data_IF_676810495624
#
_entry.id   IF_676810495624
#
_cell.length_a   1.000
_cell.length_b   1.000
_cell.length_c   1.000
_cell.angle_alpha   90.00
_cell.angle_beta   90.00
_cell.angle_gamma   90.00
#
_symmetry.space_group_name_H-M   'P 1'
#
loop_
_entity.id
_entity.type
_entity.pdbx_description
1 polymer ?
#
# COMPACT_ATOMS: atom_id res chain seq x y z
N UNK A 1 20.39 5.37 -13.14
CA UNK A 1 19.43 5.96 -12.93
C UNK A 1 18.28 5.40 -12.18
N UNK A 2 17.92 5.77 -11.12
CA UNK A 2 16.90 4.92 -10.11
C UNK A 2 15.62 6.07 -10.91
N UNK A 3 14.29 4.98 -11.07
CA UNK A 3 13.42 6.01 -11.42
C UNK A 3 12.83 6.95 -10.20
N UNK A 4 12.26 8.07 -9.64
CA UNK A 4 11.98 8.49 -8.08
C UNK A 4 10.51 7.84 -8.36
N UNK A 5 10.09 6.79 -7.18
CA UNK A 5 8.72 6.94 -7.49
C UNK A 5 8.00 7.99 -7.87
N UNK A 6 7.15 8.16 -8.22
CA UNK A 6 6.50 9.56 -8.99
C UNK A 6 5.38 9.50 -8.10
N UNK A 7 5.23 10.47 -7.10
CA UNK A 7 4.59 10.75 -5.69
C UNK A 7 3.26 10.71 -6.59
N UNK A 8 2.12 10.36 -6.08
CA UNK A 8 0.82 10.36 -6.71
C UNK A 8 0.32 11.55 -6.73
N UNK A 9 0.93 13.23 -6.41
CA UNK A 9 -0.08 14.46 -6.45
C UNK A 9 -0.10 14.95 -8.00
N UNK A 10 0.52 14.00 -8.89
CA UNK A 10 0.23 15.39 -10.18
C UNK A 10 -0.20 14.68 -11.81
N UNK A 11 -0.92 13.06 -10.88
CA UNK A 11 -1.24 12.85 -12.22
C UNK A 11 -3.00 12.22 -12.46
N UNK A 12 -3.34 13.18 -12.45
CA UNK A 12 -4.78 13.76 -12.65
C UNK A 12 -4.84 12.87 -13.95
N UNK A 13 -5.79 12.32 -13.97
CA UNK A 13 -6.16 11.41 -14.98
C UNK A 13 -6.70 12.12 -15.88
N UNK A 14 -6.05 13.71 -16.75
CA UNK A 14 -6.26 14.34 -18.41
C UNK A 14 -6.54 13.37 -19.31
N UNK A 15 -7.81 12.83 -19.44
CA UNK A 15 -7.97 12.41 -20.88
C UNK A 15 -7.27 12.48 -22.18
N UNK A 16 -6.41 11.19 -22.30
CA UNK A 16 -5.71 10.93 -23.84
C UNK A 16 -5.61 9.70 -23.52
N UNK A 17 -5.17 8.30 -24.63
CA UNK A 17 -5.26 7.24 -24.98
C UNK A 17 -3.59 7.55 -24.57
N UNK A 18 -3.55 7.32 -23.06
CA UNK A 18 -1.99 6.95 -22.72
C UNK A 18 -2.52 4.96 -22.34
N UNK A 19 -1.76 4.46 -23.41
CA UNK A 19 -1.97 2.88 -23.21
C UNK A 19 -1.39 2.33 -21.83
N UNK A 20 -2.35 1.25 -21.10
CA UNK A 20 -1.40 1.27 -19.37
C UNK A 20 -0.18 0.57 -19.69
N UNK A 21 0.78 0.46 -19.00
CA UNK A 21 1.86 0.05 -18.87
C UNK A 21 1.42 -1.38 -19.01
N UNK A 22 1.80 -2.38 -19.54
CA UNK A 22 1.66 -4.02 -18.99
C UNK A 22 2.50 -4.20 -17.79
N UNK A 23 1.66 -4.43 -16.72
CA UNK A 23 2.37 -4.98 -15.61
C UNK A 23 2.34 -3.99 -14.47
N UNK A 24 1.54 -2.77 -14.39
CA UNK A 24 1.07 -2.17 -13.44
C UNK A 24 0.32 -3.03 -12.81
N UNK A 25 0.66 -1.98 -11.49
CA UNK A 25 -0.77 -2.41 -9.97
C UNK A 25 -0.98 -1.45 -9.82
N UNK A 26 -2.09 -1.45 -8.87
CA UNK A 26 -3.00 -0.37 -8.42
C UNK A 26 -2.95 -0.39 -6.80
N UNK A 27 -2.67 0.89 -6.38
CA UNK A 27 -2.65 0.95 -4.86
C UNK A 27 -4.18 0.72 -4.17
N UNK A 28 -4.26 0.31 -3.24
CA UNK A 28 -5.89 -0.05 -2.51
C UNK A 28 -6.14 1.49 -2.05
N UNK A 29 -5.35 2.15 -1.32
CA UNK A 29 -5.92 3.75 -0.27
C UNK A 29 -5.45 4.81 -1.63
N UNK A 30 -4.62 5.26 -2.52
CA UNK A 30 -4.82 6.77 -3.08
C UNK A 30 -5.09 5.85 -4.36
N UNK A 31 -5.73 4.62 -5.33
CA UNK A 31 -6.03 4.28 -6.18
C UNK A 31 -4.57 4.49 -7.54
N UNK A 32 -3.37 4.96 -6.77
CA UNK A 32 -2.04 5.10 -8.00
C UNK A 32 -1.97 4.08 -8.43
N UNK A 33 -1.25 3.96 -9.98
CA UNK A 33 -0.32 3.04 -10.75
C UNK A 33 0.98 2.99 -10.85
N UNK A 34 1.28 1.89 -10.25
CA UNK A 34 3.17 2.06 -10.86
C UNK A 34 3.43 0.44 -10.76
N UNK A 35 4.83 0.24 -10.66
CA UNK A 35 5.51 -0.62 -10.63
C UNK A 35 5.65 -2.10 -9.74
N UNK A 36 5.27 -3.33 -10.03
CA UNK A 36 4.79 -4.43 -8.86
C UNK A 36 6.19 -4.13 -7.40
N UNK A 37 7.22 -3.73 -7.78
CA UNK A 37 8.79 -3.42 -6.90
C UNK A 37 8.54 -2.26 -6.22
N UNK A 38 7.62 -1.07 -6.35
CA UNK A 38 7.26 -0.26 -5.65
C UNK A 38 5.97 0.01 -4.57
N UNK A 39 5.26 -1.50 -4.95
CA UNK A 39 4.28 -1.30 -3.49
C UNK A 39 4.33 -2.38 -2.34
N UNK A 40 4.15 -2.46 -1.92
CA UNK A 40 3.90 -3.65 -0.48
C UNK A 40 2.71 -4.54 -1.16
N UNK A 41 3.17 -5.54 -0.93
CA UNK A 41 2.26 -6.87 -1.90
C UNK A 41 1.84 -7.38 0.01
N UNK A 42 0.95 -7.29 0.14
CA UNK A 42 0.03 -8.38 1.36
C UNK A 42 -0.89 -9.40 0.34
N UNK A 43 -0.57 -10.43 0.52
CA UNK A 43 -0.92 -11.32 0.50
C UNK A 43 -1.93 -12.33 1.47
N UNK A 44 -3.26 -12.98 0.92
CA UNK A 44 -4.04 -13.63 2.17
C UNK A 44 -3.73 -15.01 1.53
N UNK A 45 -3.70 -15.72 2.40
CA UNK A 45 -3.11 -17.36 2.20
C UNK A 45 -4.54 -18.25 2.09
N UNK A 46 -5.04 -18.64 0.99
CA UNK A 46 -5.89 -19.20 0.99
C UNK A 46 -6.18 -20.62 1.98
N UNK A 47 -5.10 -21.51 2.46
CA UNK A 47 -5.07 -22.28 3.09
C UNK A 47 -5.21 -22.17 4.32
N UNK A 48 -4.41 -21.47 4.94
CA UNK A 48 -4.85 -20.76 6.32
C UNK A 48 -5.62 -19.07 6.82
N UNK A 49 -6.01 -18.86 6.06
CA UNK A 49 -6.85 -17.76 5.88
C UNK A 49 -5.93 -16.05 6.22
N UNK A 50 -4.77 -16.86 6.66
CA UNK A 50 -3.87 -15.95 7.41
C UNK A 50 -3.16 -15.14 6.58
N UNK A 51 -2.78 -13.33 6.70
CA UNK A 51 -2.50 -12.36 6.17
C UNK A 51 -0.77 -12.58 6.23
N UNK A 52 0.09 -12.14 5.58
CA UNK A 52 1.55 -12.60 4.94
C UNK A 52 1.71 -11.43 4.30
N UNK A 53 3.08 -11.06 4.65
CA UNK A 53 3.48 -9.81 3.56
C UNK A 53 4.35 -10.50 2.55
N UNK A 54 4.87 -9.51 1.54
CA UNK A 54 5.10 -10.10 0.14
C UNK A 54 5.39 -11.63 -0.69
N UNK A 55 5.25 -12.72 0.13
CA UNK A 55 4.75 -14.19 -0.03
C UNK A 55 3.81 -14.73 -0.03
N UNK A 56 3.24 -15.85 -0.39
CA UNK A 56 2.16 -16.58 -0.10
C UNK A 56 1.35 -16.74 -1.39
N UNK A 57 0.27 -17.48 -1.49
CA UNK A 57 -0.62 -17.75 -2.70
C UNK A 57 -1.91 -17.59 -2.66
N UNK A 58 -2.67 -16.57 -3.16
CA UNK A 58 -4.03 -16.65 -2.89
C UNK A 58 -4.48 -15.00 -3.17
N UNK A 59 -5.04 -14.32 -2.50
CA UNK A 59 -5.42 -13.11 -2.66
C UNK A 59 -5.03 -11.85 -1.95
N UNK A 60 -3.60 -11.18 -3.51
CA UNK A 60 -3.03 -9.81 -3.14
C UNK A 60 -3.57 -8.66 -2.97
N UNK A 61 -3.06 -7.66 -2.42
CA UNK A 61 -3.59 -6.36 -1.82
C UNK A 61 -2.31 -5.43 -2.36
N UNK A 62 -1.96 -4.50 -3.01
CA UNK A 62 -0.73 -3.60 -2.91
C UNK A 62 -0.87 -2.48 -2.45
N UNK A 63 -0.07 -2.11 -1.87
CA UNK A 63 -0.17 -0.50 -0.53
C UNK A 63 1.33 0.08 -1.21
N UNK A 64 0.94 1.57 -1.75
CA UNK A 64 2.05 2.48 -1.59
C UNK A 64 3.05 2.68 0.24
N UNK A 65 4.14 2.47 0.18
CA UNK A 65 5.20 2.85 1.43
C UNK A 65 4.99 4.51 1.45
N UNK A 66 3.61 5.05 1.92
CA UNK A 66 3.60 6.17 2.27
C UNK A 66 2.67 6.44 3.59
N UNK A 67 2.58 7.03 4.59
CA UNK A 67 2.11 7.13 5.99
C UNK A 67 0.70 7.25 5.73
N UNK A 68 0.28 8.27 4.38
CA UNK A 68 -0.84 8.90 4.40
C UNK A 68 -2.05 7.54 3.67
N UNK A 69 -1.12 6.34 3.22
CA UNK A 69 -2.08 5.51 2.43
C UNK A 69 -2.01 4.15 3.47
N UNK A 70 -1.11 3.90 3.90
CA UNK A 70 -1.30 3.19 5.32
C UNK A 70 -2.28 3.45 6.10
N UNK A 71 -2.04 4.48 7.10
CA UNK A 71 -2.77 5.36 8.06
C UNK A 71 -4.78 5.06 7.17
N UNK A 72 -5.05 5.43 5.87
CA UNK A 72 -6.03 5.55 5.65
C UNK A 72 -6.51 3.73 5.25
N UNK A 73 -5.76 2.73 5.01
CA UNK A 73 -5.74 1.70 4.89
C UNK A 73 -6.02 0.85 5.76
N UNK A 74 -5.43 1.58 6.89
CA UNK A 74 -6.06 0.96 8.79
C UNK A 74 -7.54 1.43 8.63
N UNK A 75 -7.65 2.81 8.76
CA UNK A 75 -8.72 3.48 9.23
C UNK A 75 -10.01 3.00 8.48
N UNK A 76 -10.26 2.72 7.53
CA UNK A 76 -11.34 2.33 6.88
C UNK A 76 -10.90 0.75 6.47
N UNK A 77 -10.07 0.00 6.91
CA UNK A 77 -10.22 -1.27 7.10
C UNK A 77 -9.99 -1.50 5.78
N UNK A 78 -9.01 -0.95 4.48
CA UNK A 78 -9.19 -1.39 3.27
C UNK A 78 -8.33 -2.56 2.66
N UNK A 79 -7.14 -3.08 3.58
CA UNK A 79 -6.68 -4.14 3.47
C UNK A 79 -8.06 -5.29 4.20
N UNK A 80 -8.37 -5.32 4.63
CA UNK A 80 -9.90 -6.50 5.07
C UNK A 80 -10.33 -6.88 4.17
N UNK A 81 -11.07 -5.65 3.81
CA UNK A 81 -12.21 -5.55 2.50
C UNK A 81 -11.40 -5.75 1.28
N UNK A 82 -10.52 -5.68 0.83
CA UNK A 82 -10.25 -6.58 -0.38
C UNK A 82 -9.59 -8.05 -0.10
N UNK A 83 -8.82 -8.51 0.69
CA UNK A 83 -8.77 -9.63 1.07
C UNK A 83 -9.66 -10.75 1.51
N UNK A 84 -10.46 -10.06 2.06
CA UNK A 84 -12.06 -10.51 2.29
C UNK A 84 -11.60 -11.26 3.83
N UNK A 85 -10.49 -10.98 4.70
CA UNK A 85 -10.52 -11.33 5.85
C UNK A 85 -10.18 -10.17 7.14
N UNK A 86 -9.92 -10.60 8.55
CA UNK A 86 -9.30 -9.62 9.78
C UNK A 86 -7.55 -9.60 9.06
N UNK A 87 -7.38 -8.50 9.45
CA UNK A 87 -5.71 -8.47 9.15
C UNK A 87 -5.33 -7.97 10.50
N UNK A 88 -4.37 -9.27 11.13
CA UNK A 88 -4.02 -8.81 12.26
C UNK A 88 -2.96 -7.30 12.27
N UNK A 89 -2.92 -7.30 13.61
CA UNK A 89 -2.26 -5.94 14.26
C UNK A 89 -0.39 -6.17 13.63
N UNK A 90 -0.09 -7.31 14.04
CA UNK A 90 1.63 -7.26 13.39
C UNK A 90 1.30 -6.80 12.11
N UNK A 91 0.23 -7.11 10.91
CA UNK A 91 1.11 -6.56 9.57
C UNK A 91 0.93 -5.25 9.96
N UNK A 92 0.15 -4.65 10.33
CA UNK A 92 -0.16 -3.18 10.21
C UNK A 92 1.19 -2.51 10.93
N UNK A 93 1.86 -3.39 12.04
CA UNK A 93 3.22 -2.68 12.89
C UNK A 93 4.57 -3.39 11.87
N UNK A 94 4.25 -4.08 11.50
CA UNK A 94 5.46 -4.55 9.87
C UNK A 94 5.37 -3.61 8.89
N UNK A 95 4.00 -3.00 8.67
CA UNK A 95 4.45 -1.95 7.55
C UNK A 95 4.68 -0.72 8.07
N UNK A 96 4.30 0.06 8.89
CA UNK A 96 4.80 0.69 10.12
C UNK A 96 6.45 0.54 9.88
N UNK A 97 6.55 -0.57 10.72
CA UNK A 97 8.42 -0.74 10.62
C UNK A 97 8.93 -0.48 9.70
N UNK A 98 7.83 -0.54 7.99
CA UNK A 98 8.76 -0.52 7.06
C UNK A 98 8.87 1.16 6.34
N UNK A 99 7.67 1.66 6.75
CA UNK A 99 7.74 3.48 6.74
C UNK A 99 8.83 3.91 7.44
N UNK A 100 8.90 3.73 8.95
CA UNK A 100 10.31 4.31 9.45
C UNK A 100 11.56 3.90 8.78
N UNK A 101 11.93 2.87 8.74
CA UNK A 101 13.15 2.10 8.01
C UNK A 101 13.41 2.81 6.95
N UNK A 102 12.77 3.56 5.98
CA UNK A 102 12.80 4.54 4.72
C UNK A 102 13.43 6.16 5.24
N UNK A 103 14.39 6.54 5.59
CA UNK A 103 14.05 8.11 6.12
C UNK A 103 14.13 8.96 4.97
N UNK A 104 12.86 9.25 4.56
CA UNK A 104 12.33 10.76 3.82
C UNK A 104 11.20 10.71 4.48
N UNK A 105 10.79 12.10 5.24
CA UNK A 105 11.31 12.93 6.47
C UNK A 105 10.68 13.10 7.35
N UNK A 106 10.62 14.14 8.24
CA UNK A 106 10.18 14.22 9.57
C UNK A 106 8.69 14.76 9.91
N UNK A 107 8.23 14.55 10.98
CA UNK A 107 7.46 14.76 12.06
C UNK A 107 5.87 15.82 11.76
N UNK A 108 5.23 15.12 11.13
CA UNK A 108 3.66 15.14 11.62
C UNK A 108 2.99 14.18 12.47
N UNK A 109 3.26 13.77 13.84
CA UNK A 109 2.30 13.22 14.64
C UNK A 109 1.15 14.37 14.55
N UNK A 110 -0.20 13.68 14.10
CA UNK A 110 -1.21 14.89 15.04
C UNK A 110 -1.50 14.26 16.46
N UNK A 111 -1.36 15.75 17.24
CA UNK A 111 -1.07 15.51 18.86
C UNK A 111 -2.00 14.66 19.22
N UNK A 112 -2.00 13.61 19.94
CA UNK A 112 -3.02 12.63 20.78
C UNK A 112 -3.96 13.98 21.25
N UNK A 113 -5.15 13.22 21.14
CA UNK A 113 -6.99 13.87 21.18
C UNK A 113 -6.73 13.68 22.53
N UNK A 114 -6.72 14.87 23.77
CA UNK A 114 -7.07 14.66 24.82
C UNK A 114 -7.83 16.02 24.78
#
# INVERSE_FOLDING_TARGET
MKPQPICCSERKLTNSRLTMPPHTRRCLSCRCLGHKSEFWRVVRLAQSQTVVLDQGQGRSAYLCPQASCLHQAQKKNHLGRVLKAPIPPEIYATLHSRLVARPEHPLTLPPPVS
#
